data_IF_933787973080
#
_entry.id   IF_933787973080
#
_cell.length_a   1.000
_cell.length_b   1.000
_cell.length_c   1.000
_cell.angle_alpha   90.00
_cell.angle_beta   90.00
_cell.angle_gamma   90.00
#
_symmetry.space_group_name_H-M   'P 1'
#
loop_
_entity.id
_entity.type
_entity.pdbx_description
1 polymer ?
#
# COMPACT_ATOMS: atom_id res chain seq x y z
N UNK A 1 -10.65 12.81 5.84
CA UNK A 1 -11.75 11.15 5.35
C UNK A 1 -10.35 10.61 6.71
N UNK A 2 -10.29 10.45 7.69
CA UNK A 2 -9.18 9.89 8.61
C UNK A 2 -9.04 8.51 8.20
N UNK A 3 -7.61 7.97 8.23
CA UNK A 3 -6.92 6.86 8.24
C UNK A 3 -6.77 6.56 9.68
N UNK A 4 -8.07 6.11 10.25
CA UNK A 4 -7.80 5.83 11.55
C UNK A 4 -7.00 4.12 11.60
N UNK A 5 -6.28 3.96 12.69
CA UNK A 5 -4.96 2.64 12.87
C UNK A 5 -6.35 1.39 12.90
N UNK A 6 -6.65 0.43 12.65
CA UNK A 6 -7.48 -0.40 12.80
C UNK A 6 -6.96 -1.56 13.32
N UNK A 7 -6.95 -2.21 14.84
CA UNK A 7 -6.70 -3.41 15.02
C UNK A 7 -6.98 -4.61 14.13
N UNK A 8 -6.29 -5.76 14.79
CA UNK A 8 -6.51 -7.28 14.44
C UNK A 8 -8.28 -7.60 14.54
N UNK A 9 -8.69 -7.35 15.31
CA UNK A 9 -10.16 -7.81 16.09
C UNK A 9 -10.69 -6.90 15.21
N UNK A 10 -10.82 -5.34 14.87
CA UNK A 10 -11.87 -4.71 13.74
C UNK A 10 -11.79 -5.22 12.47
N UNK A 11 -10.26 -5.55 11.94
CA UNK A 11 -10.44 -6.18 10.80
C UNK A 11 -11.31 -8.03 10.69
N UNK A 12 -11.02 -8.95 11.98
CA UNK A 12 -11.45 -10.14 11.68
C UNK A 12 -13.14 -9.25 12.21
N UNK A 13 -13.69 -8.66 12.86
CA UNK A 13 -15.18 -8.29 12.69
C UNK A 13 -15.46 -7.66 11.12
N UNK A 14 -15.03 -6.97 11.06
CA UNK A 14 -15.23 -6.74 9.47
C UNK A 14 -15.72 -7.61 8.43
N UNK A 15 -14.36 -8.54 8.72
CA UNK A 15 -14.25 -9.73 7.68
C UNK A 15 -15.63 -10.63 7.81
N UNK A 16 -16.18 -10.66 9.25
CA UNK A 16 -17.38 -11.32 9.42
C UNK A 16 -18.48 -11.27 9.37
N UNK A 17 -18.76 -9.50 8.94
CA UNK A 17 -19.82 -8.69 8.67
C UNK A 17 -19.72 -8.70 7.12
N UNK A 18 -18.93 -8.64 6.41
CA UNK A 18 -19.03 -9.00 4.88
C UNK A 18 -18.82 -10.17 4.51
N UNK A 19 -19.26 -11.17 5.46
CA UNK A 19 -18.90 -12.63 4.86
C UNK A 19 -18.27 -13.18 4.20
N UNK A 20 -16.60 -12.45 4.24
CA UNK A 20 -15.63 -12.60 3.70
C UNK A 20 -14.83 -13.96 4.53
N UNK A 21 -14.22 -15.28 4.19
CA UNK A 21 -14.35 -16.95 4.18
C UNK A 21 -12.95 -17.06 4.33
N UNK A 22 -12.39 -15.76 3.54
CA UNK A 22 -10.91 -15.91 2.87
C UNK A 22 -9.81 -15.78 4.36
N UNK A 23 -9.90 -17.17 5.25
CA UNK A 23 -8.72 -17.07 6.12
C UNK A 23 -7.08 -16.27 5.67
N UNK A 24 -6.55 -16.56 4.26
CA UNK A 24 -5.20 -16.07 4.41
C UNK A 24 -5.24 -14.41 3.66
N UNK A 25 -6.25 -14.17 3.30
CA UNK A 25 -7.09 -12.83 3.02
C UNK A 25 -6.59 -12.18 4.30
N UNK A 26 -7.89 -12.68 5.60
CA UNK A 26 -7.91 -11.94 6.65
C UNK A 26 -6.89 -11.96 8.05
N UNK A 27 -6.03 -12.84 8.07
CA UNK A 27 -4.52 -13.02 8.46
C UNK A 27 -3.65 -11.96 7.64
N UNK A 28 -3.46 -11.94 6.36
CA UNK A 28 -2.58 -11.07 5.69
C UNK A 28 -3.19 -9.63 6.07
N UNK A 29 -4.17 -9.32 6.43
CA UNK A 29 -4.88 -7.67 6.43
C UNK A 29 -4.75 -7.55 8.13
N UNK A 30 -4.84 -8.46 8.77
CA UNK A 30 -4.45 -8.24 10.18
C UNK A 30 -3.13 -8.07 10.32
N UNK A 31 -1.78 -8.58 9.71
CA UNK A 31 -1.38 -8.47 9.91
C UNK A 31 -0.34 -7.61 9.39
N UNK A 32 -0.97 -6.83 8.26
CA UNK A 32 -0.84 -5.29 7.56
C UNK A 32 -1.44 -4.11 8.58
N UNK A 33 -2.52 -4.77 9.16
CA UNK A 33 -3.03 -3.42 10.41
C UNK A 33 -2.13 -3.56 11.62
N UNK A 34 -1.42 -4.39 12.12
CA UNK A 34 -1.16 -4.26 12.99
C UNK A 34 0.68 -4.26 13.07
N UNK A 35 1.20 -4.23 11.80
CA UNK A 35 2.68 -3.82 11.79
C UNK A 35 2.73 -2.29 11.88
N UNK A 36 3.81 -2.33 12.64
CA UNK A 36 3.99 -0.55 13.42
C UNK A 36 5.28 -0.41 12.90
N UNK A 37 5.75 -0.88 11.69
CA UNK A 37 7.05 -0.48 11.35
C UNK A 37 7.53 1.09 10.84
N UNK A 38 8.07 1.55 12.05
CA UNK A 38 8.77 2.93 11.03
C UNK A 38 9.50 2.89 10.14
N UNK A 39 8.62 2.90 8.83
CA UNK A 39 9.45 2.53 7.58
C UNK A 39 9.49 3.94 6.50
N UNK A 40 9.79 3.70 5.57
CA UNK A 40 10.33 4.84 4.20
C UNK A 40 9.03 5.79 4.22
N UNK A 41 7.84 5.23 4.97
CA UNK A 41 6.80 6.32 4.52
C UNK A 41 6.61 7.09 5.90
N UNK A 42 7.27 7.01 6.51
CA UNK A 42 7.31 7.90 7.82
C UNK A 42 8.06 9.31 7.02
N UNK A 43 9.17 9.05 6.63
CA UNK A 43 10.76 10.22 5.83
C UNK A 43 9.84 10.77 5.01
N UNK A 44 8.88 10.33 4.01
CA UNK A 44 8.23 10.90 3.04
C UNK A 44 7.36 11.93 3.40
N UNK A 45 6.77 11.88 4.47
CA UNK A 45 5.42 12.34 4.62
C UNK A 45 5.28 13.87 4.78
N UNK A 46 4.88 14.54 4.38
CA UNK A 46 4.51 15.82 4.15
C UNK A 46 5.32 16.60 3.03
N UNK A 47 6.59 15.39 2.14
CA UNK A 47 7.43 15.81 1.21
C UNK A 47 6.52 14.90 -0.17
N UNK A 48 5.91 14.53 -0.22
CA UNK A 48 5.25 14.09 -1.15
C UNK A 48 3.70 13.75 -1.44
N UNK A 49 2.91 14.01 -1.88
CA UNK A 49 1.38 14.57 -2.10
C UNK A 49 1.07 12.83 -1.38
N UNK A 50 -0.31 12.63 -0.77
CA UNK A 50 -0.89 11.71 -0.11
C UNK A 50 -1.08 10.69 -0.69
N UNK A 51 -1.46 11.04 -2.00
CA UNK A 51 -1.70 9.85 -3.35
C UNK A 51 -0.75 9.19 -4.08
N UNK A 52 0.14 9.76 -3.65
CA UNK A 52 1.98 8.79 -4.49
C UNK A 52 2.00 7.98 -3.17
N UNK A 53 1.99 8.40 -1.71
CA UNK A 53 2.58 7.77 -0.80
C UNK A 53 1.47 6.18 -0.49
N UNK A 54 0.49 6.57 -1.10
CA UNK A 54 -0.52 5.37 -0.61
C UNK A 54 -0.20 4.56 -1.71
N UNK A 55 0.13 4.76 -2.99
CA UNK A 55 0.10 4.32 -4.25
C UNK A 55 1.61 3.52 -3.68
N UNK A 56 2.62 4.21 -3.35
CA UNK A 56 4.14 3.03 -3.04
C UNK A 56 3.74 2.65 -2.03
N UNK A 57 2.68 2.53 -1.18
CA UNK A 57 2.59 1.63 -0.26
C UNK A 57 1.93 0.51 -0.78
N UNK A 58 0.74 0.32 -1.69
CA UNK A 58 0.38 -1.05 -2.13
C UNK A 58 1.65 -1.77 -3.21
N UNK A 59 2.11 -0.73 -3.46
CA UNK A 59 3.31 -1.51 -4.39
C UNK A 59 4.52 -2.18 -3.36
N UNK A 60 4.67 -1.40 -2.12
CA UNK A 60 5.73 -2.08 -2.02
C UNK A 60 5.19 -3.31 -1.04
N UNK A 61 4.27 -3.17 -0.50
CA UNK A 61 3.70 -4.91 -0.09
C UNK A 61 2.84 -5.47 -0.97
N UNK A 62 2.93 -5.75 -2.06
CA UNK A 62 2.50 -6.26 -3.44
C UNK A 62 3.09 -7.43 -3.57
N UNK A 63 2.83 -8.64 -3.40
CA UNK A 63 3.49 -10.13 -3.84
C UNK A 63 3.82 -9.82 -5.57
N UNK A 64 2.65 -9.23 -6.35
CA UNK A 64 2.05 -9.17 -7.71
C UNK A 64 1.30 -7.92 -8.13
N UNK A 65 1.83 -7.45 -8.84
CA UNK A 65 1.23 -6.41 -9.96
C UNK A 65 1.15 -6.35 -11.07
N UNK A 66 -0.60 -6.30 -11.44
CA UNK A 66 -0.62 -6.23 -12.43
C UNK A 66 -1.80 -4.89 -13.33
N UNK A 67 -0.51 -4.26 -13.99
CA UNK A 67 -1.41 -3.22 -14.87
C UNK A 67 -1.70 -2.78 -16.33
N UNK A 68 -2.20 -1.67 -16.91
CA UNK A 68 -1.83 -1.56 -18.01
C UNK A 68 -1.73 -0.29 -18.29
N UNK A 69 -0.47 -0.08 -18.49
CA UNK A 69 0.14 1.35 -18.54
C UNK A 69 0.42 1.43 -19.47
N UNK A 70 0.35 2.77 -20.15
CA UNK A 70 0.54 3.07 -22.00
C UNK A 70 1.53 4.40 -21.87
N UNK A 71 1.66 5.00 -20.55
CA UNK A 71 2.77 5.92 -20.92
C UNK A 71 4.00 6.08 -19.95
N UNK A 72 4.20 4.75 -19.10
CA UNK A 72 5.00 4.98 -17.90
C UNK A 72 5.14 3.76 -17.17
N UNK A 73 6.68 3.51 -16.80
CA UNK A 73 6.39 1.94 -16.44
C UNK A 73 6.12 2.27 -14.73
N UNK A 74 5.32 1.49 -13.71
CA UNK A 74 4.87 1.83 -12.73
C UNK A 74 6.03 1.71 -11.62
N UNK A 75 5.87 2.48 -10.47
CA UNK A 75 6.92 1.81 -9.08
C UNK A 75 7.82 1.39 -9.14
N UNK A 76 7.89 0.08 -8.40
CA UNK A 76 9.31 -0.56 -8.31
C UNK A 76 10.18 -0.65 -9.31
N UNK A 77 9.61 -0.72 -10.50
CA UNK A 77 10.90 -0.36 -11.59
C UNK A 77 11.31 0.92 -12.16
N UNK A 78 10.89 2.00 -11.31
CA UNK A 78 11.14 3.27 -11.77
C UNK A 78 12.49 3.59 -11.29
N UNK A 79 13.44 3.02 -11.75
CA UNK A 79 14.94 3.60 -11.15
C UNK A 79 14.88 5.27 -11.59
N UNK A 80 15.78 5.64 -10.44
CA UNK A 80 16.13 7.27 -10.77
C UNK A 80 16.73 7.51 -11.81
N UNK A 81 17.04 6.78 -12.93
CA UNK A 81 17.63 7.18 -13.98
C UNK A 81 16.64 6.93 -15.21
N UNK A 82 15.74 5.94 -14.56
CA UNK A 82 14.48 6.39 -15.61
C UNK A 82 13.57 7.35 -15.69
N UNK A 83 13.06 7.65 -14.24
CA UNK A 83 12.36 8.92 -13.80
C UNK A 83 13.26 10.00 -14.37
N UNK A 84 14.19 10.68 -14.01
CA UNK A 84 14.74 11.84 -14.66
C UNK A 84 14.09 12.36 -16.09
N UNK A 85 13.96 11.19 -16.92
CA UNK A 85 13.80 11.98 -18.20
C UNK A 85 12.38 12.03 -18.51
N UNK A 86 11.64 11.12 -17.73
CA UNK A 86 10.65 11.09 -18.07
C UNK A 86 9.20 12.26 -17.11
N UNK A 87 10.52 13.14 -16.42
CA UNK A 87 10.25 14.59 -15.29
C UNK A 87 10.52 15.48 -15.60
N UNK A 88 11.02 15.58 -16.45
CA UNK A 88 11.58 16.81 -16.91
C UNK A 88 10.86 17.37 -17.86
#
# INVERSE_FOLDING_TARGET
MGIAAIGAERVRRLAAFYACADEDLIEALTVMATDRTKGWREEYRGVLLPVFLDTAEVEHHATYLREVVITRIPGLLQTPDYARPVFE
#
